data_IF_501442272569
#
_entry.id   IF_501442272569
#
_cell.length_a   1.000
_cell.length_b   1.000
_cell.length_c   1.000
_cell.angle_alpha   90.00
_cell.angle_beta   90.00
_cell.angle_gamma   90.00
#
_symmetry.space_group_name_H-M   'P 1'
#
loop_
_entity.id
_entity.type
_entity.pdbx_description
1 polymer ?
#
# COMPACT_ATOMS: atom_id res chain seq x y z
N UNK A 1 -12.85 -0.06 -53.65
CA UNK A 1 -14.54 0.32 -54.76
C UNK A 1 -14.00 1.51 -54.71
N UNK A 2 -14.86 2.05 -55.65
CA UNK A 2 -14.30 3.44 -56.03
C UNK A 2 -15.03 4.40 -55.70
N UNK A 3 -14.83 5.28 -55.46
CA UNK A 3 -15.13 6.72 -54.74
C UNK A 3 -16.50 7.22 -55.79
N UNK A 4 -17.53 7.37 -55.42
CA UNK A 4 -18.78 8.32 -55.45
C UNK A 4 -19.73 8.99 -54.25
N UNK A 5 -19.39 9.98 -54.10
CA UNK A 5 -20.56 10.82 -53.52
C UNK A 5 -19.77 11.86 -53.01
N UNK A 6 -19.23 12.93 -53.40
CA UNK A 6 -19.10 14.27 -53.10
C UNK A 6 -20.07 14.82 -52.12
N UNK A 7 -19.53 14.49 -50.82
CA UNK A 7 -20.32 15.39 -49.80
C UNK A 7 -19.79 16.81 -49.78
N UNK A 8 -20.17 18.08 -50.69
CA UNK A 8 -19.42 19.20 -50.34
C UNK A 8 -19.56 19.66 -48.88
N UNK A 9 -18.59 19.07 -48.12
CA UNK A 9 -18.49 19.98 -47.16
C UNK A 9 -18.80 21.64 -46.56
N UNK A 10 -19.89 21.95 -46.06
CA UNK A 10 -19.72 23.68 -45.60
C UNK A 10 -18.38 24.25 -45.58
N UNK A 11 -17.81 25.15 -45.83
CA UNK A 11 -16.61 26.06 -45.91
C UNK A 11 -16.04 26.24 -44.31
N UNK A 12 -17.34 26.11 -43.58
CA UNK A 12 -17.29 26.65 -42.13
C UNK A 12 -17.29 24.81 -41.08
N UNK A 13 -16.87 23.79 -41.72
CA UNK A 13 -17.12 22.44 -41.20
C UNK A 13 -15.44 22.54 -39.85
N UNK A 14 -15.88 21.88 -39.16
CA UNK A 14 -14.59 21.53 -38.24
C UNK A 14 -13.38 20.96 -38.78
N UNK A 15 -13.80 20.31 -40.03
CA UNK A 15 -12.63 19.37 -41.11
C UNK A 15 -11.97 20.58 -42.02
N UNK A 16 -13.19 21.60 -42.23
CA UNK A 16 -12.34 22.60 -43.24
C UNK A 16 -11.00 23.50 -42.12
N UNK A 17 -11.75 23.64 -41.24
CA UNK A 17 -10.94 24.06 -40.21
C UNK A 17 -9.45 23.76 -40.36
N UNK A 18 -9.67 22.40 -40.05
CA UNK A 18 -8.50 21.51 -39.06
C UNK A 18 -7.17 21.64 -40.78
N UNK A 19 -8.21 21.61 -41.97
CA UNK A 19 -7.36 21.14 -43.11
C UNK A 19 -6.61 22.36 -43.49
N UNK A 20 -7.15 23.38 -43.31
CA UNK A 20 -7.11 25.00 -42.83
C UNK A 20 -5.86 25.64 -42.53
N UNK A 21 -5.34 25.13 -40.64
CA UNK A 21 -4.71 24.83 -40.02
C UNK A 21 -3.45 24.05 -40.54
N UNK A 22 -3.96 22.70 -40.98
CA UNK A 22 -2.76 21.82 -41.68
C UNK A 22 -1.73 22.34 -42.39
N UNK A 23 -2.70 23.13 -43.83
CA UNK A 23 -1.83 23.97 -44.98
C UNK A 23 -0.92 25.25 -44.48
N UNK A 24 -1.70 25.37 -43.47
CA UNK A 24 -0.74 26.64 -42.67
C UNK A 24 0.76 26.07 -41.89
N UNK A 25 0.68 25.00 -41.33
CA UNK A 25 1.51 24.23 -40.75
C UNK A 25 2.72 23.64 -41.43
N UNK A 26 2.11 22.74 -42.23
CA UNK A 26 2.73 21.78 -43.61
C UNK A 26 3.48 22.87 -44.57
N UNK A 27 2.65 23.66 -45.15
CA UNK A 27 3.34 24.12 -46.28
C UNK A 27 2.34 23.20 -47.42
N UNK A 28 1.35 22.65 -47.40
CA UNK A 28 1.01 21.33 -48.06
C UNK A 28 -0.65 21.20 -48.24
N UNK A 29 -1.12 20.63 -48.95
CA UNK A 29 -2.50 20.76 -48.92
C UNK A 29 -3.04 19.01 -48.19
N UNK A 30 -4.45 19.00 -48.09
CA UNK A 30 -4.95 17.80 -47.17
C UNK A 30 -4.63 16.67 -48.24
N UNK A 31 -3.66 15.82 -48.27
CA UNK A 31 -3.70 15.01 -49.21
C UNK A 31 -4.53 13.52 -48.83
N UNK A 32 -5.24 12.62 -49.73
CA UNK A 32 -5.56 11.68 -49.75
C UNK A 32 -4.82 10.17 -48.97
N UNK A 33 -3.55 10.89 -49.47
CA UNK A 33 -2.12 9.86 -49.11
C UNK A 33 -1.46 10.28 -47.47
N UNK A 34 -2.32 11.53 -46.72
CA UNK A 34 -1.45 11.46 -45.41
C UNK A 34 -1.62 10.55 -44.45
N UNK A 35 -0.40 10.08 -43.86
CA UNK A 35 0.16 8.92 -43.06
C UNK A 35 -0.55 8.65 -41.56
N UNK A 36 -0.86 10.20 -41.33
CA UNK A 36 -1.43 10.86 -39.91
C UNK A 36 -0.41 11.51 -39.53
N UNK A 37 -0.83 12.24 -38.20
CA UNK A 37 -0.41 12.79 -37.24
C UNK A 37 0.68 12.13 -36.16
N UNK A 38 2.11 11.89 -36.16
CA UNK A 38 2.53 11.18 -35.55
C UNK A 38 2.80 12.26 -33.92
N UNK A 39 2.25 11.16 -33.11
CA UNK A 39 2.06 12.35 -32.06
C UNK A 39 3.66 12.54 -31.01
N UNK A 40 4.43 11.52 -30.98
CA UNK A 40 5.64 11.80 -30.66
C UNK A 40 6.39 12.54 -31.11
N UNK A 41 6.83 12.64 -32.50
CA UNK A 41 7.50 13.62 -33.01
C UNK A 41 7.27 14.96 -33.52
N UNK A 42 5.92 14.96 -33.93
CA UNK A 42 5.30 15.57 -34.39
C UNK A 42 5.06 17.36 -33.23
N UNK A 43 4.23 17.01 -32.37
CA UNK A 43 3.92 17.40 -31.22
C UNK A 43 4.64 18.95 -31.06
N UNK A 44 6.08 18.35 -30.84
CA UNK A 44 6.35 19.78 -30.06
C UNK A 44 7.15 21.00 -31.16
N UNK A 45 6.95 20.44 -32.54
CA UNK A 45 6.43 21.16 -33.45
C UNK A 45 6.01 21.61 -33.85
N UNK A 46 4.59 20.89 -33.36
CA UNK A 46 3.02 21.89 -34.07
C UNK A 46 3.22 22.83 -33.00
N UNK A 47 3.17 22.57 -31.10
CA UNK A 47 2.96 23.81 -30.41
C UNK A 47 3.64 24.64 -30.60
N UNK A 48 5.12 24.49 -30.84
CA UNK A 48 5.86 25.71 -31.25
C UNK A 48 5.56 26.63 -32.02
N UNK A 49 5.17 25.90 -33.16
CA UNK A 49 4.94 26.89 -34.49
C UNK A 49 3.65 27.52 -34.34
N UNK A 50 2.26 27.05 -34.04
CA UNK A 50 1.81 27.45 -33.34
C UNK A 50 1.04 28.40 -32.29
N UNK A 51 2.15 28.23 -31.56
CA UNK A 51 2.14 29.05 -30.44
C UNK A 51 0.64 28.73 -29.70
N UNK A 52 0.47 27.43 -29.53
CA UNK A 52 -0.59 27.00 -28.56
C UNK A 52 -0.43 25.47 -28.15
N UNK A 53 -0.94 25.96 -26.79
CA UNK A 53 -0.82 24.86 -26.01
C UNK A 53 -1.74 23.41 -26.13
N UNK A 54 -1.55 22.69 -25.87
CA UNK A 54 -2.44 21.34 -25.72
C UNK A 54 -2.31 20.41 -25.03
N UNK A 55 -3.96 19.98 -23.99
CA UNK A 55 -4.00 19.22 -23.14
C UNK A 55 -4.71 17.80 -23.59
N UNK A 56 -4.59 16.93 -23.14
CA UNK A 56 -4.55 15.49 -23.45
C UNK A 56 -5.59 15.10 -22.22
N UNK A 57 -6.51 14.76 -22.84
CA UNK A 57 -7.55 14.40 -21.78
C UNK A 57 -8.24 12.39 -22.13
N UNK A 58 -8.10 11.14 -21.24
CA UNK A 58 -8.33 10.37 -21.94
C UNK A 58 -9.48 9.44 -20.88
N UNK A 59 -10.19 8.87 -21.14
CA UNK A 59 -11.37 8.08 -20.67
C UNK A 59 -10.96 6.22 -19.96
N UNK A 60 -11.60 6.82 -18.34
CA UNK A 60 -10.96 5.36 -17.66
C UNK A 60 -12.43 5.09 -17.39
N UNK A 61 -13.01 3.41 -17.29
CA UNK A 61 -13.99 2.69 -17.61
C UNK A 61 -14.56 2.74 -15.80
N UNK A 62 -13.64 2.31 -14.93
CA UNK A 62 -13.61 1.87 -13.87
C UNK A 62 -12.79 2.57 -12.29
N UNK A 63 -13.12 3.08 -12.07
CA UNK A 63 -14.88 4.00 -12.18
C UNK A 63 -14.52 4.78 -13.40
N UNK A 64 -15.69 5.11 -14.07
CA UNK A 64 -16.01 6.18 -14.87
C UNK A 64 -15.68 7.47 -15.22
N UNK A 65 -14.33 8.02 -15.48
CA UNK A 65 -13.84 9.28 -15.55
C UNK A 65 -13.24 9.58 -16.26
N UNK A 66 -13.04 10.92 -16.61
CA UNK A 66 -12.20 11.52 -17.75
C UNK A 66 -11.43 12.40 -16.84
N UNK A 67 -9.65 11.60 -17.29
CA UNK A 67 -8.44 11.87 -16.77
C UNK A 67 -7.37 12.77 -17.55
N UNK A 68 -6.78 14.36 -17.31
CA UNK A 68 -6.06 15.01 -17.65
C UNK A 68 -4.55 13.93 -17.60
N UNK A 69 -3.91 13.52 -19.06
CA UNK A 69 -3.09 12.93 -18.67
C UNK A 69 -1.63 13.38 -19.38
N UNK A 70 -2.09 13.97 -20.17
CA UNK A 70 -0.39 15.14 -20.97
C UNK A 70 -1.07 16.63 -20.77
N UNK A 71 0.22 17.46 -20.82
CA UNK A 71 0.11 18.84 -21.27
C UNK A 71 1.30 19.12 -21.97
N UNK A 72 0.96 19.71 -22.91
CA UNK A 72 2.69 20.27 -24.41
C UNK A 72 1.91 21.94 -24.06
N UNK A 73 2.96 22.75 -23.50
CA UNK A 73 2.94 23.80 -22.88
C UNK A 73 3.88 24.32 -23.61
N UNK A 74 3.79 25.86 -24.11
CA UNK A 74 4.42 26.71 -24.93
C UNK A 74 4.57 27.82 -23.81
N UNK A 75 5.55 28.52 -23.70
CA UNK A 75 5.86 29.89 -22.73
C UNK A 75 5.56 30.93 -23.45
N UNK A 76 4.18 31.82 -22.68
CA UNK A 76 3.83 32.64 -23.87
C UNK A 76 2.93 32.71 -24.31
N UNK A 77 2.35 31.79 -24.22
CA UNK A 77 1.10 31.53 -25.20
C UNK A 77 -0.31 31.07 -24.55
N UNK A 78 -1.61 31.72 -24.43
CA UNK A 78 -2.52 31.77 -23.93
C UNK A 78 -3.57 31.00 -24.65
N UNK A 79 -3.55 30.28 -25.91
CA UNK A 79 -3.81 29.74 -27.16
C UNK A 79 -3.97 28.28 -26.15
N UNK A 80 -5.17 27.36 -26.16
CA UNK A 80 -5.49 26.19 -25.60
C UNK A 80 -6.20 25.52 -26.81
N UNK A 81 -5.84 24.02 -26.82
CA UNK A 81 -6.52 23.23 -27.40
C UNK A 81 -6.58 21.89 -26.92
N UNK A 82 -7.97 21.53 -26.34
CA UNK A 82 -8.12 20.65 -25.53
C UNK A 82 -8.88 19.22 -26.58
N UNK A 83 -7.94 18.29 -26.36
CA UNK A 83 -8.57 16.39 -27.20
C UNK A 83 -8.47 15.74 -25.97
N UNK A 84 -9.52 15.13 -26.35
CA UNK A 84 -9.78 13.64 -26.06
C UNK A 84 -9.33 12.63 -26.51
N UNK A 85 -8.55 11.84 -26.24
CA UNK A 85 -7.85 10.66 -26.45
C UNK A 85 -8.56 9.52 -26.62
N UNK A 86 -8.71 8.79 -27.33
CA UNK A 86 -9.85 7.47 -27.10
C UNK A 86 -9.37 6.51 -27.82
N UNK A 87 -8.90 5.18 -27.30
CA UNK A 87 -8.08 4.45 -27.87
C UNK A 87 -9.36 3.14 -27.43
N UNK A 88 -9.01 1.90 -28.35
CA UNK A 88 -10.30 1.15 -28.32
C UNK A 88 -9.27 -0.06 -28.65
N UNK A 89 -7.55 -0.28 -28.50
CA UNK A 89 -7.18 -1.18 -28.73
C UNK A 89 -6.53 -1.18 -30.42
N UNK A 90 -7.42 -1.20 -31.46
CA UNK A 90 -6.98 -1.37 -32.57
C UNK A 90 -7.02 0.44 -33.30
N UNK A 91 -8.11 0.92 -33.16
CA UNK A 91 -8.10 2.72 -32.96
C UNK A 91 -7.79 3.25 -31.98
N UNK A 92 -6.67 4.57 -32.64
CA UNK A 92 -6.77 5.83 -31.54
C UNK A 92 -7.53 6.68 -32.39
N UNK A 93 -8.39 7.39 -31.45
CA UNK A 93 -9.24 8.73 -32.19
C UNK A 93 -9.37 9.48 -30.95
N UNK A 94 -9.40 10.83 -31.89
CA UNK A 94 -8.79 12.03 -31.15
C UNK A 94 -9.88 13.24 -31.35
N UNK A 95 -10.64 13.39 -30.20
CA UNK A 95 -11.90 14.92 -30.31
C UNK A 95 -11.65 16.14 -29.86
N UNK A 96 -11.75 17.16 -30.48
CA UNK A 96 -11.83 18.33 -29.94
C UNK A 96 -12.57 18.37 -28.79
N UNK A 97 -12.41 19.19 -27.67
CA UNK A 97 -13.02 19.26 -26.45
C UNK A 97 -13.31 20.65 -26.41
N UNK A 98 -14.67 21.05 -26.57
CA UNK A 98 -14.90 22.61 -26.35
C UNK A 98 -15.49 22.90 -25.22
N UNK A 99 -15.48 22.39 -24.16
CA UNK A 99 -15.62 22.43 -22.80
C UNK A 99 -15.73 21.76 -21.99
N UNK A 100 -14.47 21.73 -21.13
CA UNK A 100 -13.29 21.12 -20.09
C UNK A 100 -14.33 20.83 -19.19
N UNK A 101 -14.75 21.48 -18.56
CA UNK A 101 -15.24 21.72 -17.41
C UNK A 101 -16.93 20.85 -17.36
N UNK A 102 -17.27 21.12 -18.25
CA UNK A 102 -18.34 20.39 -18.50
C UNK A 102 -18.08 18.80 -18.58
N UNK A 103 -17.01 18.36 -19.28
CA UNK A 103 -16.42 16.92 -19.47
C UNK A 103 -16.33 16.28 -18.56
N UNK A 104 -14.91 17.30 -17.78
CA UNK A 104 -14.09 16.43 -16.45
C UNK A 104 -14.91 17.08 -14.91
N UNK A 105 -16.16 17.86 -15.04
CA UNK A 105 -16.48 17.96 -13.63
C UNK A 105 -15.36 18.85 -12.50
N UNK A 106 -14.42 19.25 -13.20
CA UNK A 106 -13.39 20.38 -12.78
C UNK A 106 -13.19 21.35 -13.53
N UNK A 107 -12.68 22.61 -12.50
CA UNK A 107 -11.84 23.66 -13.02
C UNK A 107 -10.54 23.58 -12.92
N UNK A 108 -9.67 23.98 -13.74
CA UNK A 108 -8.69 23.84 -13.73
C UNK A 108 -8.05 25.58 -13.34
N UNK A 109 -6.69 25.57 -12.86
CA UNK A 109 -6.27 26.71 -12.93
C UNK A 109 -5.58 27.68 -13.84
N UNK A 110 -6.00 28.47 -14.33
CA UNK A 110 -5.39 29.04 -15.47
C UNK A 110 -4.02 30.04 -15.64
N UNK A 111 -3.10 29.88 -14.10
CA UNK A 111 -2.06 30.07 -14.30
C UNK A 111 -0.76 29.23 -14.26
N UNK A 112 -1.27 27.90 -13.56
CA UNK A 112 -0.44 26.51 -13.39
C UNK A 112 -0.97 25.58 -14.63
N UNK A 113 -2.36 25.08 -14.99
CA UNK A 113 -2.84 24.77 -15.92
C UNK A 113 -2.68 23.20 -14.62
N UNK A 114 -2.06 23.23 -13.25
CA UNK A 114 -1.72 22.14 -12.95
C UNK A 114 -2.98 21.19 -11.43
N UNK A 115 -3.33 22.59 -11.35
CA UNK A 115 -4.35 23.04 -10.37
C UNK A 115 -5.75 22.53 -10.56
N UNK A 116 -6.59 21.00 -9.82
CA UNK A 116 -8.21 21.08 -9.86
C UNK A 116 -8.95 21.75 -9.03
N UNK A 117 -10.17 22.04 -8.96
CA UNK A 117 -10.88 22.25 -8.71
C UNK A 117 -12.24 21.56 -8.92
N UNK A 118 -12.92 20.92 -7.92
CA UNK A 118 -14.49 20.27 -8.19
C UNK A 118 -15.45 21.22 -8.28
N UNK A 119 -16.08 21.39 -9.46
CA UNK A 119 -17.05 22.48 -9.72
C UNK A 119 -18.31 22.48 -8.46
N UNK A 120 -18.72 21.05 -8.08
CA UNK A 120 -19.87 21.07 -6.68
C UNK A 120 -18.91 21.30 -5.56
N UNK A 121 -17.76 22.01 -5.37
CA UNK A 121 -17.42 22.04 -4.13
C UNK A 121 -17.93 23.40 -3.44
N UNK A 122 -18.68 23.61 -2.25
CA UNK A 122 -19.64 25.06 -2.21
C UNK A 122 -18.33 26.16 -1.67
N UNK A 123 -16.98 25.89 -1.83
CA UNK A 123 -15.90 26.61 -1.47
C UNK A 123 -14.92 27.01 -2.69
N UNK A 124 -15.67 26.10 -3.62
CA UNK A 124 -14.74 26.52 -4.90
C UNK A 124 -14.17 27.90 -4.97
N UNK A 125 -14.56 29.02 -5.16
CA UNK A 125 -14.53 30.47 -4.89
C UNK A 125 -12.81 30.41 -4.02
N UNK A 126 -13.55 29.99 -3.16
CA UNK A 126 -12.77 30.59 -1.80
C UNK A 126 -11.48 29.84 -2.20
N UNK A 127 -10.90 28.59 -2.55
CA UNK A 127 -9.99 27.93 -2.38
C UNK A 127 -9.20 27.78 -3.69
N UNK A 128 -10.14 28.32 -4.70
CA UNK A 128 -9.27 29.17 -6.08
C UNK A 128 -8.65 30.28 -6.05
N UNK A 129 -9.27 31.51 -5.29
CA UNK A 129 -8.85 32.71 -4.84
C UNK A 129 -7.47 32.41 -4.74
N UNK A 130 -7.37 31.43 -3.01
CA UNK A 130 -6.22 31.40 -2.35
C UNK A 130 -4.95 30.47 -3.05
N UNK A 131 -5.51 30.01 -3.87
CA UNK A 131 -4.40 29.16 -4.86
C UNK A 131 -3.79 30.17 -5.97
N UNK A 132 -4.64 30.64 -6.61
CA UNK A 132 -4.11 31.78 -7.77
C UNK A 132 -3.55 32.96 -7.23
N UNK A 133 -3.63 33.45 -5.92
CA UNK A 133 -2.92 34.53 -5.04
C UNK A 133 -1.54 33.85 -4.88
N UNK A 134 -1.37 32.67 -4.45
CA UNK A 134 0.08 31.87 -4.05
C UNK A 134 0.53 31.32 -5.66
N UNK A 135 -0.62 31.47 -6.40
CA UNK A 135 0.28 30.59 -7.77
C UNK A 135 0.84 31.86 -8.57
N UNK A 136 0.39 33.09 -8.67
CA UNK A 136 0.89 33.90 -9.18
C UNK A 136 1.86 34.13 -8.49
N UNK A 137 2.24 34.53 -7.59
CA UNK A 137 3.58 34.81 -6.89
C UNK A 137 4.30 33.60 -6.79
N UNK A 138 4.26 32.59 -7.68
CA UNK A 138 4.95 31.52 -7.77
C UNK A 138 5.09 31.49 -8.98
N UNK A 139 4.95 32.49 -9.99
CA UNK A 139 4.94 32.17 -11.28
C UNK A 139 4.40 30.88 -11.92
N UNK A 140 3.27 30.79 -11.61
CA UNK A 140 2.80 29.42 -11.91
C UNK A 140 3.61 28.20 -11.73
N UNK A 141 5.11 27.87 -10.93
CA UNK A 141 4.98 26.62 -10.22
C UNK A 141 4.35 25.82 -9.17
N UNK A 142 4.35 25.09 -8.96
CA UNK A 142 3.71 24.55 -7.92
C UNK A 142 5.63 23.89 -7.24
N UNK A 143 5.24 24.88 -6.08
CA UNK A 143 6.40 24.89 -5.20
C UNK A 143 6.00 23.78 -4.32
N UNK A 144 5.98 22.51 -4.01
CA UNK A 144 6.11 21.10 -2.92
C UNK A 144 7.54 21.86 -2.03
N UNK A 145 7.32 22.71 -1.08
CA UNK A 145 8.11 22.60 -0.47
C UNK A 145 8.25 21.48 0.75
N UNK A 146 9.26 20.47 0.59
CA UNK A 146 9.29 19.48 1.66
C UNK A 146 10.02 20.37 2.54
N UNK A 147 9.43 19.66 3.58
CA UNK A 147 9.67 20.23 5.31
C UNK A 147 10.43 18.95 5.60
N UNK A 148 12.18 19.58 5.45
CA UNK A 148 12.99 18.18 5.75
C UNK A 148 12.99 18.77 7.56
N UNK A 149 13.02 18.00 8.74
CA UNK A 149 13.01 18.42 9.90
C UNK A 149 14.74 18.77 9.69
N UNK A 150 14.94 19.91 10.55
CA UNK A 150 16.46 20.54 10.81
C UNK A 150 17.54 19.54 11.18
N UNK A 151 17.36 19.03 11.80
CA UNK A 151 18.26 17.46 12.40
C UNK A 151 17.60 16.35 12.51
N UNK A 152 18.20 15.41 11.89
CA UNK A 152 17.55 14.20 11.58
C UNK A 152 17.53 13.38 13.55
N UNK A 153 15.97 13.30 13.67
CA UNK A 153 15.57 12.66 15.13
C UNK A 153 15.65 11.21 14.66
N UNK A 154 16.41 10.34 16.04
CA UNK A 154 16.11 8.86 16.18
C UNK A 154 14.84 8.41 15.86
N UNK A 155 14.74 7.80 15.22
CA UNK A 155 13.26 7.19 14.87
C UNK A 155 12.98 6.43 16.56
N UNK A 156 12.34 7.41 17.37
CA UNK A 156 12.00 6.64 18.96
C UNK A 156 10.99 6.99 19.26
N UNK A 157 9.63 6.30 18.30
CA UNK A 157 8.49 7.14 18.49
C UNK A 157 7.64 6.44 19.97
N UNK A 158 8.21 5.68 20.27
CA UNK A 158 8.36 5.11 21.79
C UNK A 158 8.29 6.47 22.73
N UNK A 159 9.45 7.37 22.90
CA UNK A 159 9.13 8.77 23.25
C UNK A 159 8.95 9.53 22.77
N UNK A 160 9.20 10.01 21.46
CA UNK A 160 8.79 11.17 20.87
C UNK A 160 7.17 10.95 20.34
N UNK A 161 6.87 10.24 20.29
CA UNK A 161 5.47 9.98 20.09
C UNK A 161 4.41 9.43 22.04
N UNK A 162 4.85 9.59 22.68
CA UNK A 162 4.15 8.78 23.70
C UNK A 162 4.06 10.41 24.56
N UNK A 163 2.36 10.46 23.96
CA UNK A 163 1.82 11.79 25.05
C UNK A 163 1.85 11.10 26.31
N UNK A 164 1.78 10.35 27.11
CA UNK A 164 2.31 10.35 28.75
C UNK A 164 3.91 10.41 28.68
N UNK A 165 4.56 9.84 28.09
CA UNK A 165 6.04 10.78 28.33
C UNK A 165 6.24 12.35 28.08
N UNK A 166 5.43 12.51 27.38
CA UNK A 166 5.25 14.30 27.25
C UNK A 166 4.64 14.84 28.21
N UNK A 167 3.81 14.27 28.74
CA UNK A 167 3.08 15.11 30.06
C UNK A 167 3.71 14.83 30.74
N UNK A 168 4.31 13.67 31.47
CA UNK A 168 5.50 13.67 32.56
C UNK A 168 6.64 14.87 32.48
N UNK A 169 7.55 14.57 31.57
CA UNK A 169 8.47 15.83 30.62
C UNK A 169 8.11 17.19 30.84
N UNK A 170 6.93 17.52 30.47
CA UNK A 170 6.88 19.20 30.90
C UNK A 170 6.35 19.33 31.85
N UNK A 171 6.33 18.37 33.09
CA UNK A 171 6.02 18.70 34.50
C UNK A 171 6.83 18.90 35.40
N UNK A 172 8.57 18.02 34.56
CA UNK A 172 9.38 17.17 35.34
C UNK A 172 9.02 16.42 36.29
N UNK A 173 8.62 15.27 35.75
CA UNK A 173 7.58 14.50 36.58
C UNK A 173 8.41 12.95 35.52
N UNK A 174 9.62 13.25 34.96
CA UNK A 174 10.41 12.07 34.20
C UNK A 174 10.83 10.68 34.87
N UNK A 175 11.23 10.65 36.33
CA UNK A 175 11.28 9.46 37.16
C UNK A 175 10.31 9.40 37.18
N UNK A 176 8.76 9.44 37.23
CA UNK A 176 7.85 8.09 37.32
C UNK A 176 7.59 7.59 35.94
N UNK A 177 7.96 7.70 34.66
CA UNK A 177 7.72 7.21 33.50
C UNK A 177 8.32 5.75 33.52
N UNK A 178 7.38 4.46 33.65
CA UNK A 178 7.58 3.34 33.54
C UNK A 178 7.01 2.99 31.74
N UNK A 179 8.51 2.12 31.07
CA UNK A 179 8.88 1.35 30.61
C UNK A 179 7.31 0.15 30.48
N UNK A 180 6.69 -0.17 28.91
CA UNK A 180 5.57 -0.82 28.63
C UNK A 180 6.33 -2.02 28.83
N UNK A 181 5.92 -2.95 29.84
CA UNK A 181 6.24 -4.30 30.08
C UNK A 181 5.24 -5.52 29.56
N UNK A 182 4.42 -5.43 29.15
CA UNK A 182 3.29 -6.39 29.43
C UNK A 182 2.89 -6.03 27.91
N UNK A 183 2.93 -7.25 26.23
CA UNK A 183 2.47 -7.06 25.15
C UNK A 183 2.05 -8.60 24.76
N UNK A 184 1.99 -8.32 23.49
CA UNK A 184 1.34 -9.28 22.54
C UNK A 184 2.54 -9.88 21.64
N UNK A 185 2.87 -10.81 21.19
CA UNK A 185 3.89 -11.03 20.22
C UNK A 185 2.99 -12.08 19.26
N UNK A 186 3.27 -12.25 17.35
CA UNK A 186 2.36 -13.25 16.99
C UNK A 186 4.01 -13.93 15.47
N UNK A 187 2.97 -14.50 15.54
CA UNK A 187 3.71 -15.53 13.94
C UNK A 187 2.42 -15.79 13.17
N UNK A 188 3.07 -16.08 11.94
CA UNK A 188 2.22 -16.68 10.54
C UNK A 188 2.64 -16.92 9.97
N UNK A 189 1.90 -18.34 9.88
CA UNK A 189 2.64 -19.52 8.90
C UNK A 189 1.31 -19.58 7.75
N UNK A 190 2.16 -19.83 6.65
CA UNK A 190 1.63 -19.73 5.11
C UNK A 190 2.10 -20.74 4.32
N UNK A 191 0.76 -21.38 3.51
CA UNK A 191 0.91 -21.94 2.24
C UNK A 191 1.39 -21.22 0.96
N UNK A 192 2.30 -22.28 0.24
CA UNK A 192 2.20 -21.33 -1.41
C UNK A 192 1.28 -21.96 -2.03
N UNK A 193 0.69 -21.02 -2.84
CA UNK A 193 -0.34 -21.34 -3.81
C UNK A 193 0.27 -20.71 -5.33
N UNK A 194 0.92 -22.11 -6.50
CA UNK A 194 1.11 -21.60 -7.64
C UNK A 194 0.01 -21.37 -8.36
N UNK A 195 0.66 -19.93 -8.84
CA UNK A 195 -0.30 -19.53 -9.78
C UNK A 195 -0.11 -18.68 -11.08
N UNK A 196 1.61 -18.73 -11.42
CA UNK A 196 1.63 -18.59 -12.55
C UNK A 196 1.17 -17.46 -13.50
N UNK A 197 0.63 -16.74 -13.04
CA UNK A 197 -0.26 -15.67 -13.77
C UNK A 197 0.71 -14.48 -13.83
N UNK A 198 0.45 -13.96 -15.64
CA UNK A 198 1.22 -13.04 -16.12
C UNK A 198 0.32 -11.73 -16.23
N UNK A 199 1.45 -10.56 -15.94
CA UNK A 199 0.80 -9.18 -16.00
C UNK A 199 1.62 -8.02 -16.76
N UNK A 200 1.14 -8.36 -17.93
CA UNK A 200 1.75 -7.51 -19.09
C UNK A 200 2.88 -8.31 -19.51
N UNK A 201 4.19 -7.62 -20.70
CA UNK A 201 5.21 -8.67 -21.24
C UNK A 201 6.19 -8.91 -19.88
N UNK A 202 6.01 -7.87 -18.57
CA UNK A 202 7.65 -7.90 -18.17
C UNK A 202 7.03 -8.22 -16.64
N UNK A 203 5.78 -8.47 -16.26
CA UNK A 203 5.91 -9.48 -15.19
C UNK A 203 4.89 -10.35 -14.46
N UNK A 204 5.27 -11.18 -13.82
CA UNK A 204 4.95 -12.68 -13.45
C UNK A 204 5.32 -12.56 -11.95
N UNK A 205 3.61 -13.30 -11.76
CA UNK A 205 3.18 -13.96 -10.07
C UNK A 205 3.32 -15.13 -10.55
N UNK A 206 4.51 -15.55 -10.20
CA UNK A 206 4.78 -16.86 -9.56
C UNK A 206 3.65 -18.45 -8.68
N UNK A 207 3.83 -17.08 -7.81
CA UNK A 207 3.14 -18.09 -6.53
C UNK A 207 2.69 -16.89 -5.54
N UNK A 208 1.17 -16.89 -5.16
CA UNK A 208 1.00 -16.29 -4.03
C UNK A 208 0.75 -17.22 -2.36
N UNK A 209 1.12 -16.75 -1.47
CA UNK A 209 1.35 -17.16 -0.43
C UNK A 209 -0.49 -16.54 0.28
N UNK A 210 -0.63 -17.74 0.95
CA UNK A 210 -2.51 -17.24 1.92
C UNK A 210 -1.98 -18.13 3.21
N UNK A 211 -2.52 -17.10 4.58
CA UNK A 211 -2.17 -17.94 5.48
C UNK A 211 -2.93 -19.02 5.69
N UNK A 212 -2.42 -19.53 6.77
CA UNK A 212 -3.27 -20.83 7.47
C UNK A 212 -3.05 -21.25 8.74
N UNK A 213 -2.36 -20.88 9.19
CA UNK A 213 -2.59 -20.03 10.85
C UNK A 213 -1.93 -19.27 11.63
N UNK A 214 -1.99 -19.05 12.19
CA UNK A 214 -1.40 -17.43 12.88
C UNK A 214 -2.04 -17.79 14.94
N UNK A 215 -0.26 -18.03 15.48
CA UNK A 215 -0.17 -17.70 16.78
C UNK A 215 0.16 -16.63 17.64
N UNK A 216 -0.18 -16.35 18.51
CA UNK A 216 -0.11 -15.35 19.76
C UNK A 216 0.29 -15.99 20.87
N UNK A 217 1.38 -14.80 21.53
CA UNK A 217 1.36 -15.22 23.08
C UNK A 217 1.74 -13.74 23.92
N UNK A 218 0.75 -14.05 24.72
CA UNK A 218 0.27 -12.98 25.52
C UNK A 218 1.30 -12.61 26.41
N UNK A 219 2.00 -11.93 26.78
CA UNK A 219 2.96 -11.43 28.30
C UNK A 219 1.95 -10.92 29.18
N UNK A 220 1.80 -10.93 30.04
CA UNK A 220 1.05 -10.20 31.05
C UNK A 220 1.85 -10.17 32.66
N UNK A 221 1.19 -9.68 33.51
CA UNK A 221 1.77 -9.81 34.73
C UNK A 221 1.76 -10.67 35.51
N UNK A 222 0.86 -11.71 35.48
CA UNK A 222 -0.27 -13.14 36.42
C UNK A 222 1.17 -14.52 35.21
N UNK A 223 1.41 -14.24 33.84
CA UNK A 223 2.70 -15.28 33.24
C UNK A 223 2.53 -14.31 31.96
N UNK A 224 2.48 -15.74 31.31
CA UNK A 224 2.97 -16.12 29.62
C UNK A 224 1.64 -17.18 29.08
N UNK A 225 1.09 -17.07 28.44
CA UNK A 225 0.12 -18.08 27.69
C UNK A 225 0.64 -17.33 26.57
N UNK A 226 -0.46 -18.64 25.38
CA UNK A 226 -0.78 -18.35 23.98
C UNK A 226 -2.06 -19.00 23.24
N UNK A 227 -2.09 -18.33 22.25
CA UNK A 227 -3.74 -19.14 21.55
C UNK A 227 -3.64 -18.80 20.08
N UNK A 228 -3.84 -19.61 19.47
CA UNK A 228 -3.68 -19.91 17.83
C UNK A 228 -5.09 -20.28 17.04
N UNK A 229 -5.06 -20.01 15.87
CA UNK A 229 -6.13 -20.12 15.46
C UNK A 229 -5.75 -20.93 14.04
N UNK A 230 -6.26 -21.95 12.92
CA UNK A 230 -5.67 -21.91 11.68
C UNK A 230 -7.12 -22.32 11.08
N UNK A 231 -6.88 -22.31 9.56
CA UNK A 231 -7.73 -22.42 8.16
C UNK A 231 -8.63 -23.79 8.55
N UNK A 232 -8.98 -24.27 9.54
CA UNK A 232 -10.02 -25.30 9.81
C UNK A 232 -11.06 -24.38 10.45
N UNK A 233 -10.73 -23.08 11.31
CA UNK A 233 -11.76 -22.43 11.31
C UNK A 233 -12.47 -20.93 10.38
N UNK A 234 -13.63 -21.11 9.88
CA UNK A 234 -14.02 -19.98 9.69
C UNK A 234 -13.59 -18.78 9.78
N UNK A 235 -13.23 -18.21 9.37
CA UNK A 235 -12.91 -16.30 9.75
C UNK A 235 -11.69 -16.19 10.30
N UNK A 236 -10.75 -17.13 10.66
CA UNK A 236 -10.20 -17.50 11.63
C UNK A 236 -9.17 -16.26 11.97
N UNK A 237 -8.44 -15.51 10.98
CA UNK A 237 -7.64 -13.94 11.22
C UNK A 237 -8.64 -13.03 11.36
N UNK A 238 -10.41 -13.14 11.43
CA UNK A 238 -10.87 -11.73 12.00
C UNK A 238 -11.53 -12.51 13.66
N UNK A 239 -11.36 -13.73 13.69
CA UNK A 239 -11.54 -13.92 15.17
C UNK A 239 -10.16 -13.83 16.13
N UNK A 240 -8.93 -14.09 15.15
CA UNK A 240 -7.77 -13.78 16.06
C UNK A 240 -7.96 -12.37 16.13
N UNK A 241 -8.60 -11.42 15.82
CA UNK A 241 -8.36 -10.32 15.79
C UNK A 241 -8.99 -9.87 17.21
N UNK A 242 -10.44 -10.37 16.93
CA UNK A 242 -11.64 -10.72 17.75
C UNK A 242 -10.39 -11.08 19.39
N UNK A 243 -10.31 -12.06 19.43
CA UNK A 243 -9.06 -12.77 20.41
C UNK A 243 -7.70 -11.25 20.95
N UNK A 244 -7.57 -10.99 20.01
CA UNK A 244 -6.37 -9.69 20.45
C UNK A 244 -7.07 -8.74 21.30
N UNK A 245 -8.24 -8.40 20.77
CA UNK A 245 -8.97 -6.91 21.34
C UNK A 245 -9.18 -7.12 22.60
N UNK A 246 -9.98 -8.52 23.11
CA UNK A 246 -10.27 -9.28 24.29
C UNK A 246 -9.00 -9.19 25.62
N UNK A 247 -7.79 -9.76 24.99
CA UNK A 247 -6.57 -10.18 25.39
C UNK A 247 -5.84 -8.47 26.24
N UNK A 248 -5.85 -7.59 24.72
CA UNK A 248 -5.70 -6.44 25.15
C UNK A 248 -6.19 -5.31 26.08
N UNK A 249 -7.18 -6.04 26.70
CA UNK A 249 -8.47 -5.02 27.67
C UNK A 249 -7.00 -5.61 28.53
N UNK A 250 -6.32 -6.83 29.25
CA UNK A 250 -5.69 -6.86 30.22
C UNK A 250 -4.33 -6.91 30.10
N UNK A 251 -3.32 -6.69 29.04
CA UNK A 251 -2.37 -6.07 28.73
C UNK A 251 -2.51 -4.65 28.87
N UNK A 252 -3.49 -3.94 28.82
CA UNK A 252 -3.69 -2.39 29.16
C UNK A 252 -3.99 -2.00 30.48
N UNK A 253 -4.76 -3.21 31.15
CA UNK A 253 -4.70 -3.06 32.78
C UNK A 253 -3.29 -3.30 33.49
N UNK A 254 -2.78 -4.23 33.25
CA UNK A 254 -1.34 -4.86 33.36
C UNK A 254 -0.17 -3.55 33.40
N UNK A 255 0.03 -2.62 32.25
CA UNK A 255 0.69 -1.63 32.07
C UNK A 255 -0.04 -0.49 32.44
N UNK A 256 -1.03 -0.08 33.16
CA UNK A 256 -1.88 1.17 33.98
C UNK A 256 -0.78 1.50 34.85
N UNK A 257 -0.45 2.73 35.08
CA UNK A 257 -0.14 3.71 36.32
C UNK A 257 -0.42 3.40 37.34
N UNK A 258 -0.35 3.15 38.65
CA UNK A 258 -1.22 3.33 40.03
C UNK A 258 -1.93 4.89 40.07
N UNK A 259 -0.86 6.23 39.60
CA UNK A 259 -1.36 7.05 40.08
C UNK A 259 -2.58 7.43 38.54
N UNK A 260 -3.57 7.63 39.61
CA UNK A 260 -4.73 7.93 38.11
C UNK A 260 -4.63 9.45 37.80
N UNK A 261 -3.95 10.44 38.32
CA UNK A 261 -3.63 11.57 37.99
C UNK A 261 -2.99 11.44 36.17
N UNK A 262 -1.87 10.80 36.23
CA UNK A 262 -1.12 10.56 35.07
C UNK A 262 -1.38 10.08 33.88
N UNK A 263 -1.67 10.86 32.64
CA UNK A 263 -2.32 11.39 31.50
C UNK A 263 -1.90 9.75 31.21
N UNK A 264 -3.09 8.69 30.56
CA UNK A 264 -2.56 7.37 30.10
C UNK A 264 -3.03 7.59 28.48
N UNK A 265 -2.39 7.06 27.47
CA UNK A 265 -2.47 7.44 26.32
C UNK A 265 -1.41 6.08 25.37
N UNK A 266 -2.64 4.86 26.39
CA UNK A 266 -1.67 3.61 25.76
C UNK A 266 -2.27 2.70 24.78
N UNK A 267 -1.73 2.61 23.64
CA UNK A 267 -2.26 1.29 22.41
C UNK A 267 -1.35 0.40 22.90
N UNK A 268 -1.78 -0.93 22.75
CA UNK A 268 -1.47 -2.30 23.28
C UNK A 268 -0.45 -2.63 22.17
N UNK A 269 1.02 -2.94 22.64
CA UNK A 269 2.08 -3.19 21.23
C UNK A 269 1.40 -5.09 20.72
N UNK A 270 1.46 -5.17 19.64
CA UNK A 270 1.38 -6.17 18.97
C UNK A 270 2.82 -6.50 17.99
N UNK A 271 3.46 -7.55 18.60
CA UNK A 271 4.91 -7.29 17.85
C UNK A 271 5.21 -8.96 17.24
N UNK A 272 5.16 -8.55 15.72
CA UNK A 272 5.65 -9.49 14.76
C UNK A 272 7.48 -9.21 14.62
N UNK A 273 8.22 -10.39 14.12
CA UNK A 273 9.39 -10.52 13.34
C UNK A 273 9.23 -10.46 12.17
N UNK A 274 9.68 -9.86 11.64
CA UNK A 274 10.47 -9.43 10.31
C UNK A 274 9.10 -9.15 9.65
N UNK A 275 7.83 -8.56 9.35
CA UNK A 275 6.55 -8.39 9.56
C UNK A 275 5.61 -6.99 9.25
N UNK A 276 6.80 -6.18 9.00
CA UNK A 276 6.34 -4.69 8.31
C UNK A 276 5.72 -4.86 6.68
N UNK A 277 6.63 -6.05 6.22
CA UNK A 277 6.14 -6.05 4.81
C UNK A 277 5.51 -7.31 4.91
N UNK A 278 6.02 -8.65 5.28
CA UNK A 278 5.03 -9.83 4.61
C UNK A 278 3.87 -9.78 5.35
N UNK A 279 3.82 -10.07 7.00
CA UNK A 279 2.47 -10.33 7.56
C UNK A 279 1.69 -8.56 7.37
N UNK A 280 2.49 -7.95 7.29
CA UNK A 280 1.10 -6.70 6.81
C UNK A 280 0.39 -6.91 5.75
N UNK A 281 1.17 -7.03 4.62
CA UNK A 281 0.37 -7.63 3.44
C UNK A 281 -0.77 -8.40 3.81
N UNK A 282 -0.22 -10.05 4.19
CA UNK A 282 -1.38 -11.08 4.49
C UNK A 282 -2.45 -10.45 5.82
N UNK A 283 -2.30 -9.55 6.60
CA UNK A 283 -3.70 -8.95 7.52
C UNK A 283 -4.15 -8.18 6.73
N UNK A 284 -3.62 -7.25 6.19
CA UNK A 284 -4.10 -5.56 5.87
C UNK A 284 -5.59 -5.93 5.88
N UNK A 285 -6.30 -6.86 4.88
CA UNK A 285 -7.62 -6.92 4.42
C UNK A 285 -8.52 -7.00 6.00
N UNK A 286 -8.20 -7.92 6.94
CA UNK A 286 -8.63 -7.87 7.95
C UNK A 286 -8.66 -6.90 9.54
N UNK A 287 -7.49 -5.60 9.30
CA UNK A 287 -7.22 -5.07 9.62
C UNK A 287 -8.01 -3.86 9.80
N UNK A 288 -9.44 -3.75 8.78
CA UNK A 288 -10.18 -3.20 8.73
C UNK A 288 -11.31 -3.58 8.58
N UNK A 289 -12.46 -3.85 9.82
CA UNK A 289 -13.76 -4.13 10.00
C UNK A 289 -14.74 -3.42 10.11
N UNK A 290 -15.82 -4.16 10.40
CA UNK A 290 -17.22 -2.77 11.52
C UNK A 290 -16.93 -3.23 12.54
N UNK A 291 -15.95 -3.49 13.53
CA UNK A 291 -16.04 -3.33 14.83
C UNK A 291 -14.69 -2.55 14.73
N UNK A 292 -13.64 -2.34 14.10
CA UNK A 292 -12.11 -1.52 14.06
C UNK A 292 -11.91 -1.21 12.94
N UNK A 293 -11.03 -0.13 12.95
CA UNK A 293 -10.14 0.61 11.46
C UNK A 293 -8.93 0.95 11.81
N UNK A 294 -8.44 1.21 11.11
CA UNK A 294 -6.63 1.47 11.11
C UNK A 294 -7.26 2.79 11.36
N UNK A 295 -6.19 3.42 12.39
CA UNK A 295 -6.60 4.93 13.21
C UNK A 295 -5.05 6.04 12.62
N UNK A 296 -3.94 5.31 12.08
CA UNK A 296 -2.93 5.39 12.04
C UNK A 296 -1.73 4.27 10.96
N UNK A 297 -1.21 4.96 10.36
CA UNK A 297 -0.14 4.24 9.87
C UNK A 297 1.02 4.67 9.02
N UNK A 298 2.15 3.85 9.75
CA UNK A 298 3.35 4.49 9.22
C UNK A 298 4.38 3.74 8.45
N UNK A 299 4.95 4.20 7.63
CA UNK A 299 5.37 3.20 6.30
C UNK A 299 5.42 3.78 5.18
N UNK A 300 6.04 3.21 3.98
CA UNK A 300 5.71 2.88 2.83
C UNK A 300 4.62 2.05 2.56
N UNK A 301 4.23 2.38 0.85
CA UNK A 301 2.85 1.40 0.42
C UNK A 301 3.67 -0.08 0.97
N UNK A 302 4.34 -0.50 0.50
CA UNK A 302 5.37 -1.60 0.91
C UNK A 302 6.02 -1.90 1.96
N UNK A 303 6.34 -1.50 2.76
CA UNK A 303 6.86 -1.25 4.44
C UNK A 303 6.04 -0.56 5.36
N UNK A 304 5.40 -1.38 6.04
CA UNK A 304 4.48 -0.94 7.22
C UNK A 304 5.27 -0.64 8.48
N UNK A 305 5.83 -0.03 8.93
CA UNK A 305 6.71 0.24 10.04
C UNK A 305 6.06 0.53 11.39
N UNK A 306 4.90 1.01 11.22
CA UNK A 306 3.88 0.80 12.06
C UNK A 306 2.20 0.96 11.91
N UNK A 307 1.37 0.28 12.32
CA UNK A 307 0.22 0.33 11.90
C UNK A 307 -0.86 0.06 13.47
N UNK A 308 -1.46 1.35 13.89
CA UNK A 308 -2.73 1.41 14.49
C UNK A 308 -3.80 0.93 14.45
N UNK A 309 -4.59 -0.03 14.38
CA UNK A 309 -5.97 -0.28 14.65
C UNK A 309 -6.74 0.35 15.55
N UNK A 310 -7.73 0.96 15.91
CA UNK A 310 -8.55 1.65 16.59
C UNK A 310 -10.26 0.23 16.56
N UNK A 311 -10.55 0.00 17.80
CA UNK A 311 -12.08 -0.44 17.90
C UNK A 311 -12.80 0.33 17.91
N UNK A 312 -13.90 0.40 17.42
CA UNK A 312 -14.91 1.43 17.34
C UNK A 312 -15.51 1.77 18.82
N UNK A 313 -15.80 0.81 19.46
CA UNK A 313 -16.87 0.87 20.16
C UNK A 313 -16.42 0.70 21.27
N UNK A 314 -14.64 0.55 21.98
CA UNK A 314 -13.73 0.31 23.07
C UNK A 314 -12.58 1.38 22.87
N UNK A 315 -12.24 1.53 23.84
CA UNK A 315 -11.22 2.23 24.28
C UNK A 315 -10.01 1.70 23.44
N UNK A 316 -9.83 0.61 23.11
CA UNK A 316 -8.36 -0.21 22.76
C UNK A 316 -8.46 0.42 21.57
N UNK A 317 -6.73 0.20 21.60
CA UNK A 317 -5.94 0.12 20.33
C UNK A 317 -5.01 -0.58 19.88
N UNK A 318 -5.16 -1.36 18.84
CA UNK A 318 -3.25 -2.44 18.87
C UNK A 318 -2.91 -1.94 18.09
N UNK A 319 -1.32 -1.41 18.63
CA UNK A 319 -0.35 -0.76 17.79
C UNK A 319 0.26 -2.62 17.05
N UNK A 320 0.61 -2.49 16.00
CA UNK A 320 1.27 -3.21 15.12
C UNK A 320 2.66 -3.21 14.76
N UNK A 321 3.65 -3.38 15.60
CA UNK A 321 5.50 -3.18 14.95
C UNK A 321 6.02 -4.54 14.95
N UNK A 322 6.73 -4.19 14.04
CA UNK A 322 7.80 -4.81 13.42
C UNK A 322 9.40 -5.14 14.45
N UNK A 323 9.46 -5.91 15.09
CA UNK A 323 10.34 -5.74 15.86
C UNK A 323 11.83 -5.58 15.50
N UNK A 324 12.29 -6.14 13.86
CA UNK A 324 13.41 -5.81 13.38
C UNK A 324 13.58 -4.51 12.95
N UNK A 325 12.57 -3.55 12.95
CA UNK A 325 12.60 -2.23 12.75
C UNK A 325 13.49 -1.50 13.87
N UNK A 326 12.97 -1.93 15.14
CA UNK A 326 13.83 -1.44 16.41
C UNK A 326 15.08 -2.20 16.91
N UNK A 327 15.68 -3.11 16.51
CA UNK A 327 16.57 -3.97 16.35
C UNK A 327 17.59 -4.22 15.48
N UNK A 328 18.74 -4.41 16.22
CA UNK A 328 20.07 -4.70 14.76
C UNK A 328 20.28 -6.18 14.14
N UNK A 329 19.13 -6.96 14.78
CA UNK A 329 19.49 -8.45 14.72
C UNK A 329 18.81 -8.75 13.62
N UNK A 330 19.51 -9.70 12.67
CA UNK A 330 18.47 -9.87 11.64
C UNK A 330 18.29 -11.07 11.59
N UNK A 331 17.83 -12.15 12.03
CA UNK A 331 17.89 -13.30 12.85
C UNK A 331 17.10 -13.39 14.09
N UNK A 332 15.98 -14.60 13.87
CA UNK A 332 15.25 -14.74 15.06
C UNK A 332 15.93 -15.08 16.83
N UNK A 333 16.57 -16.28 16.02
CA UNK A 333 17.93 -16.91 17.34
C UNK A 333 18.75 -15.82 17.43
N UNK A 334 18.89 -14.60 16.72
CA UNK A 334 19.96 -13.48 17.40
C UNK A 334 19.26 -12.34 18.49
N UNK A 335 17.73 -11.91 18.25
CA UNK A 335 16.67 -12.16 19.15
C UNK A 335 16.77 -12.37 20.27
N UNK A 336 16.45 -13.82 20.19
CA UNK A 336 16.36 -14.44 21.14
C UNK A 336 17.55 -14.98 22.19
N UNK A 337 19.07 -14.80 21.75
CA UNK A 337 20.06 -14.82 22.65
C UNK A 337 20.07 -13.73 23.37
N UNK A 338 20.01 -12.25 21.88
CA UNK A 338 20.26 -11.01 22.72
C UNK A 338 19.20 -10.43 23.44
N UNK A 339 18.34 -10.80 23.32
CA UNK A 339 16.70 -10.17 24.35
C UNK A 339 15.90 -11.23 25.03
N UNK A 340 15.94 -12.15 24.94
CA UNK A 340 15.29 -13.41 25.56
C UNK A 340 16.57 -13.97 26.45
N UNK A 341 15.92 -15.27 26.83
CA UNK A 341 16.63 -15.88 28.06
C UNK A 341 17.07 -17.09 27.75
N UNK A 342 18.09 -16.53 26.41
CA UNK A 342 18.80 -17.55 25.29
C UNK A 342 18.51 -18.99 25.46
N UNK A 343 16.94 -19.45 25.36
CA UNK A 343 16.76 -20.56 25.31
C UNK A 343 15.87 -20.34 23.66
N UNK A 344 16.59 -20.33 22.59
CA UNK A 344 15.87 -20.47 21.05
C UNK A 344 15.47 -21.81 20.92
N UNK A 345 13.91 -22.18 21.17
CA UNK A 345 13.70 -23.61 20.53
C UNK A 345 12.42 -22.96 19.66
N UNK A 346 12.60 -23.14 18.18
CA UNK A 346 11.94 -23.08 17.28
C UNK A 346 12.10 -24.41 16.15
N UNK A 347 10.50 -25.22 16.21
CA UNK A 347 10.55 -26.39 15.84
C UNK A 347 11.40 -26.42 14.08
N UNK A 348 10.87 -27.34 13.27
CA UNK A 348 11.17 -27.44 11.70
C UNK A 348 10.01 -27.71 11.37
N UNK A 349 9.65 -26.74 10.32
CA UNK A 349 8.54 -27.14 9.46
C UNK A 349 8.65 -27.31 8.12
N UNK A 350 7.99 -28.59 7.41
CA UNK A 350 8.36 -28.41 5.75
C UNK A 350 7.97 -27.53 4.78
N UNK A 351 7.71 -26.14 4.97
CA UNK A 351 7.48 -25.56 4.20
C UNK A 351 7.36 -24.92 2.67
N UNK A 352 8.13 -25.89 2.17
CA UNK A 352 8.03 -26.32 0.59
C UNK A 352 7.40 -27.56 0.41
N UNK A 353 6.88 -28.14 1.09
CA UNK A 353 6.77 -29.79 0.75
C UNK A 353 5.02 -29.82 1.30
N UNK A 354 4.66 -28.83 2.00
CA UNK A 354 3.07 -28.41 2.14
C UNK A 354 2.57 -27.07 1.88
N UNK A 355 1.40 -27.10 0.96
CA UNK A 355 1.19 -26.10 -0.06
C UNK A 355 -0.52 -26.45 -0.14
N UNK A 356 -1.39 -25.66 -0.99
CA UNK A 356 -2.72 -25.61 -0.81
C UNK A 356 -3.41 -26.86 -1.12
N UNK A 357 -2.73 -27.60 -2.03
CA UNK A 357 -3.56 -28.88 -2.69
C UNK A 357 -3.20 -29.76 -1.67
N UNK A 358 -2.17 -29.88 -0.65
CA UNK A 358 -1.72 -31.33 -0.39
C UNK A 358 -2.06 -31.17 1.76
N UNK A 359 -2.05 -29.86 1.89
CA UNK A 359 -2.00 -29.53 3.37
C UNK A 359 -3.06 -30.09 4.28
N UNK A 360 -4.32 -30.60 3.48
CA UNK A 360 -5.32 -31.16 4.52
C UNK A 360 -5.12 -32.95 4.39
N UNK A 361 -4.43 -33.59 3.77
CA UNK A 361 -4.21 -34.85 3.75
C UNK A 361 -2.85 -35.19 4.62
N UNK A 362 -1.51 -34.20 4.27
CA UNK A 362 -0.57 -34.10 5.35
C UNK A 362 -0.57 -33.86 6.47
N UNK A 363 -1.37 -32.34 6.89
CA UNK A 363 -1.28 -32.24 8.64
C UNK A 363 -2.21 -33.62 8.99
N UNK A 364 -3.12 -34.37 8.45
CA UNK A 364 -3.99 -35.32 9.26
C UNK A 364 -3.26 -36.31 9.51
N UNK A 365 -2.13 -36.04 8.86
CA UNK A 365 -1.14 -37.40 9.55
C UNK A 365 -1.05 -37.70 10.91
N UNK A 366 -0.93 -38.53 10.82
CA UNK A 366 -0.09 -39.14 12.62
C UNK A 366 1.17 -39.36 12.71
N UNK A 367 1.22 -39.79 11.28
CA UNK A 367 3.05 -39.99 11.00
C UNK A 367 4.31 -38.65 10.94
N UNK A 368 5.65 -38.97 11.57
CA UNK A 368 6.04 -37.50 11.19
C UNK A 368 6.14 -37.20 9.97
N UNK A 369 6.95 -36.43 9.28
CA UNK A 369 6.95 -35.80 8.32
C UNK A 369 8.17 -36.57 7.80
N UNK A 370 8.53 -37.07 6.13
CA UNK A 370 9.52 -37.66 5.68
C UNK A 370 10.61 -37.18 5.82
N UNK A 371 12.00 -37.67 5.96
CA UNK A 371 13.27 -36.34 5.71
C UNK A 371 13.34 -35.73 4.46
N UNK A 372 12.34 -36.20 3.28
CA UNK A 372 12.73 -35.71 2.28
C UNK A 372 11.47 -34.23 2.11
N UNK A 373 10.31 -33.84 2.63
CA UNK A 373 9.94 -33.03 3.04
C UNK A 373 10.58 -31.90 3.58
N UNK A 374 12.17 -31.90 3.86
CA UNK A 374 12.83 -30.85 4.58
C UNK A 374 13.85 -30.11 3.64
N UNK A 375 13.75 -30.85 2.52
CA UNK A 375 14.64 -30.43 1.57
C UNK A 375 14.38 -29.49 0.93
N UNK A 376 15.43 -28.20 0.81
CA UNK A 376 15.12 -27.14 0.34
C UNK A 376 15.64 -27.02 -1.24
N UNK A 377 14.92 -26.78 -1.85
CA UNK A 377 15.20 -27.20 -3.40
C UNK A 377 15.35 -25.78 -4.51
N UNK A 378 15.13 -24.39 -3.61
CA UNK A 378 15.78 -23.49 -3.84
C UNK A 378 17.30 -23.25 -3.34
N UNK A 379 17.92 -23.64 -2.65
CA UNK A 379 19.33 -23.16 -2.39
C UNK A 379 19.79 -24.90 -2.57
N UNK A 380 19.01 -25.69 -2.77
CA UNK A 380 19.66 -27.28 -3.10
C UNK A 380 20.22 -28.16 -2.00
N UNK A 381 19.59 -27.91 -1.02
CA UNK A 381 20.16 -28.17 0.24
C UNK A 381 18.77 -29.42 0.82
N UNK A 382 19.92 -30.23 1.47
CA UNK A 382 19.04 -31.69 1.88
C UNK A 382 19.25 -31.50 3.63
N UNK A 383 18.08 -32.18 4.66
CA UNK A 383 18.27 -32.15 5.58
C UNK A 383 19.27 -33.15 6.38
N UNK A 384 20.22 -32.55 7.38
CA UNK A 384 21.43 -34.18 7.67
C UNK A 384 20.08 -34.62 8.51
N UNK A 385 20.82 -35.79 8.43
CA UNK A 385 20.54 -37.06 9.38
C UNK A 385 20.28 -36.94 10.77
N UNK A 386 21.07 -36.15 11.65
CA UNK A 386 21.36 -35.49 12.69
C UNK A 386 19.89 -34.65 13.27
N UNK A 387 20.10 -34.17 12.36
CA UNK A 387 19.02 -33.02 12.45
C UNK A 387 17.28 -33.83 12.24
N UNK A 388 17.38 -34.31 11.65
CA UNK A 388 16.27 -35.21 11.25
C UNK A 388 15.75 -36.34 12.65
N UNK A 389 16.81 -36.48 12.90
CA UNK A 389 16.71 -37.41 14.17
C UNK A 389 16.16 -36.71 15.36
N UNK A 390 16.54 -35.13 15.37
CA UNK A 390 16.28 -34.20 16.26
C UNK A 390 14.43 -34.15 16.34
N UNK A 391 14.33 -34.02 14.54
CA UNK A 391 12.80 -33.25 14.59
C UNK A 391 12.08 -34.64 14.90
N UNK A 392 12.64 -36.18 14.74
CA UNK A 392 11.49 -37.26 15.07
C UNK A 392 11.11 -37.35 16.56
N UNK A 393 12.36 -37.32 17.71
CA UNK A 393 12.25 -36.51 19.11
C UNK A 393 11.05 -35.61 19.41
N UNK A 394 11.20 -34.66 18.53
CA UNK A 394 10.49 -33.62 18.68
C UNK A 394 8.37 -33.78 18.41
N UNK A 395 8.91 -34.59 17.41
CA UNK A 395 7.19 -35.17 16.79
C UNK A 395 6.88 -36.18 17.34
N UNK A 396 7.13 -36.84 18.47
CA UNK A 396 7.10 -37.86 19.33
C UNK A 396 5.81 -37.39 20.67
N UNK A 397 6.02 -35.79 20.31
CA UNK A 397 5.09 -35.30 21.86
C UNK A 397 3.92 -34.73 21.38
N UNK A 398 3.67 -34.80 19.86
CA UNK A 398 2.32 -34.25 19.36
C UNK A 398 1.66 -36.02 18.48
N UNK A 399 0.02 -35.39 18.81
CA UNK A 399 -0.77 -36.78 18.00
C UNK A 399 -0.69 -36.65 16.60
N UNK A 400 -0.33 -35.93 16.18
CA UNK A 400 -0.36 -35.46 14.72
C UNK A 400 0.07 -34.14 14.08
N UNK A 401 0.01 -33.82 13.03
CA UNK A 401 1.14 -32.96 12.29
C UNK A 401 0.19 -31.11 12.09
N UNK A 402 -0.81 -31.43 12.80
CA UNK A 402 -1.52 -29.88 13.05
C UNK A 402 -0.78 -29.46 14.63
N UNK A 403 -0.93 -30.57 15.37
CA UNK A 403 -0.55 -30.24 16.91
C UNK A 403 1.33 -30.09 16.78
N UNK A 404 1.85 -30.37 15.80
CA UNK A 404 3.36 -30.37 15.75
C UNK A 404 3.41 -28.87 15.82
#
# INVERSE_FOLDING_TARGET
MPNTKDKRWKDSSRIAEAKRIFNRVLGQEFHDCYQGFDFVNDIDNFINKEQINVHMYTYESDPPHYELTQNYIVLGSDKQFNILFINDGINAHIMYISDVEALTGFRYCNICHKQAFRIGDPNIQTSMRNHMKKCQKNGGKIIKKVLLERFAKPFVPHILSNRTYKYLLANNLTHLFKPTQYYITYDIETLEKKVNEKFGDSSQVTATLIPYAIASTVKLASGIHSFYYDIRTDNFLDKWLEQLFEEAKQVKKDNKYNDETIPQYYEVPVIGFNSAKFDTSVLFKNLKSKDWSISKYLGSSTIAKQIVIKHKCSSIQLRFIDFKIYSMQNRLKDAVRDFGNGQYKKGRFPHEFININNYMEEMNKSEPFPIEAFDNQLRNKKLSEVKYQAYLIEATQFANRWDY
#
